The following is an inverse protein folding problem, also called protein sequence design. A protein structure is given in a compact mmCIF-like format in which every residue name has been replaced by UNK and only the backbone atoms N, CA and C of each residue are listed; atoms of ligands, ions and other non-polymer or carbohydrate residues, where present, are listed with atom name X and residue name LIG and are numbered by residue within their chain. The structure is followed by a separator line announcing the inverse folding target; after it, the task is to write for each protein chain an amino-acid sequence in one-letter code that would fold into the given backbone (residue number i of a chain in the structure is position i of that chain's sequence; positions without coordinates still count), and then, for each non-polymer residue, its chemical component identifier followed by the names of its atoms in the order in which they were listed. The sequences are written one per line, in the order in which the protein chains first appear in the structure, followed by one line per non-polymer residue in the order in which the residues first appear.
data_IF_130377238511
#
_entry.id   IF_130377238511
#
_cell.length_a   1.000
_cell.length_b   1.000
_cell.length_c   1.000
_cell.angle_alpha   90.00
_cell.angle_beta   90.00
_cell.angle_gamma   90.00
#
_symmetry.space_group_name_H-M   'P 1'
#
loop_
_entity.id
_entity.type
_entity.pdbx_description
1 polymer ?
#
# COMPACT_ATOMS: atom_id res chain seq x y z
N UNK A 1 -4.69 -4.84 2.51
CA UNK A 1 -3.89 -3.93 1.01
C UNK A 1 -4.58 -4.66 -0.17
N UNK A 2 -4.46 -4.08 -0.98
CA UNK A 2 -5.17 -4.68 -2.44
C UNK A 2 -4.47 -6.01 -3.00
N UNK A 3 -5.67 -6.46 -3.61
CA UNK A 3 -5.28 -8.21 -3.80
C UNK A 3 -4.08 -8.33 -5.15
N UNK A 4 -4.04 -6.96 -6.12
CA UNK A 4 -3.06 -7.57 -6.95
C UNK A 4 -2.25 -6.04 -7.29
N UNK A 5 -1.30 -6.03 -7.40
CA UNK A 5 -0.22 -5.15 -8.17
C UNK A 5 0.26 -5.55 -9.72
N UNK A 6 -0.01 -4.48 -10.07
CA UNK A 6 0.59 -4.32 -11.76
C UNK A 6 2.16 -3.53 -11.86
N UNK A 7 2.89 -3.89 -12.28
CA UNK A 7 4.48 -4.06 -12.25
C UNK A 7 5.16 -3.35 -13.58
N UNK A 8 5.85 -2.36 -14.21
CA UNK A 8 7.03 -2.13 -15.13
C UNK A 8 8.14 -2.30 -14.96
N UNK A 9 9.01 -2.69 -14.68
CA UNK A 9 10.66 -2.48 -14.44
C UNK A 9 10.41 -2.23 -12.78
N UNK A 10 9.78 -3.20 -12.23
CA UNK A 10 9.88 -2.89 -11.09
C UNK A 10 9.19 -2.10 -10.47
N UNK A 11 8.79 -1.12 -11.23
CA UNK A 11 7.38 0.35 -10.46
C UNK A 11 6.41 0.16 -10.61
N UNK A 12 5.88 -0.02 -9.37
CA UNK A 12 4.07 -0.59 -9.65
C UNK A 12 3.31 1.09 -10.61
N UNK A 13 2.37 0.49 -11.43
CA UNK A 13 1.39 1.61 -12.11
C UNK A 13 0.20 1.28 -11.74
N UNK A 14 -0.12 0.34 -10.93
CA UNK A 14 -1.64 0.21 -10.37
C UNK A 14 -1.94 -0.93 -9.62
N UNK A 15 -3.31 -1.03 -9.23
CA UNK A 15 -3.44 -1.73 -8.20
C UNK A 15 -5.03 -2.54 -8.68
N UNK A 16 -5.14 -3.70 -8.05
CA UNK A 16 -6.59 -4.17 -8.24
C UNK A 16 -7.17 -4.75 -6.64
N UNK A 17 -8.36 -4.39 -6.15
CA UNK A 17 -9.00 -5.16 -5.08
C UNK A 17 -10.02 -5.93 -5.83
N UNK A 18 -10.32 -7.04 -5.26
CA UNK A 18 -10.45 -8.21 -5.77
C UNK A 18 -12.29 -8.11 -4.57
N UNK A 19 -13.85 -8.41 -5.19
CA UNK A 19 -15.21 -9.19 -4.41
C UNK A 19 -15.31 -10.14 -4.52
N UNK A 20 -15.86 -10.80 -4.00
CA UNK A 20 -16.98 -11.99 -3.85
C UNK A 20 -17.57 -11.38 -5.22
N UNK A 21 -17.20 -12.51 -6.10
CA UNK A 21 -18.33 -12.49 -7.24
C UNK A 21 -20.27 -12.09 -6.74
N UNK A 22 -20.19 -12.05 -6.14
CA UNK A 22 -21.90 -11.92 -5.77
C UNK A 22 -22.03 -10.54 -4.81
N UNK A 23 -20.76 -9.37 -4.69
CA UNK A 23 -20.77 -8.28 -4.38
C UNK A 23 -20.65 -7.71 -5.03
N UNK A 24 -21.42 -6.24 -4.39
CA UNK A 24 -21.28 -4.92 -5.68
C UNK A 24 -19.83 -4.36 -5.55
N UNK A 25 -19.31 -3.81 -6.32
CA UNK A 25 -17.58 -3.03 -6.12
C UNK A 25 -18.03 -1.78 -6.17
N UNK A 26 -19.43 -1.21 -6.53
CA UNK A 26 -19.13 0.52 -6.29
C UNK A 26 -20.04 0.99 -5.25
N UNK A 27 -21.40 0.05 -4.67
CA UNK A 27 -22.31 0.21 -3.47
C UNK A 27 -21.51 -0.50 -2.48
N UNK A 28 -20.46 -0.26 -2.07
CA UNK A 28 -20.03 -1.37 -0.90
C UNK A 28 -20.23 -0.83 0.49
N UNK A 29 -20.36 -2.27 1.26
CA UNK A 29 -21.21 -2.47 2.50
C UNK A 29 -19.75 -2.23 3.49
N UNK A 30 -20.40 -2.10 4.83
CA UNK A 30 -19.57 -1.96 5.98
C UNK A 30 -18.02 -1.95 5.97
N UNK A 31 -17.15 -2.68 6.51
CA UNK A 31 -15.62 -2.39 6.38
C UNK A 31 -14.98 -2.11 5.13
N UNK A 32 -16.10 -2.57 3.69
CA UNK A 32 -15.29 -2.27 2.77
C UNK A 32 -15.64 -0.91 2.44
N UNK A 33 -16.25 -0.09 2.73
CA UNK A 33 -16.34 1.43 2.37
C UNK A 33 -15.02 2.00 3.04
N UNK A 34 -15.04 1.70 4.37
CA UNK A 34 -13.58 2.41 4.93
C UNK A 34 -12.19 1.75 4.33
N UNK A 35 -12.23 0.68 4.04
CA UNK A 35 -11.35 -0.14 2.94
C UNK A 35 -10.95 0.93 1.65
N UNK A 36 -12.22 1.07 0.94
CA UNK A 36 -12.24 1.47 -0.33
C UNK A 36 -11.57 3.30 0.06
N UNK A 37 -11.83 3.92 0.66
CA UNK A 37 -11.67 5.65 1.54
C UNK A 37 -10.20 5.11 1.38
N UNK A 38 -9.70 4.61 2.23
CA UNK A 38 -8.15 4.16 2.30
C UNK A 38 -7.11 4.16 1.12
N UNK A 39 -7.55 2.82 -0.04
CA UNK A 39 -6.97 2.76 -0.91
C UNK A 39 -6.81 3.76 -2.12
N UNK A 40 -7.94 4.39 -2.34
CA UNK A 40 -8.30 5.60 -3.18
C UNK A 40 -7.44 6.54 -2.52
N UNK A 41 -7.52 6.61 -1.49
CA UNK A 41 -5.78 7.80 -1.04
C UNK A 41 -4.93 7.33 -1.40
N UNK A 42 -4.53 5.91 -0.98
CA UNK A 42 -3.14 6.00 -0.85
C UNK A 42 -2.62 5.45 -2.72
N UNK A 43 -3.41 4.90 -3.31
CA UNK A 43 -3.26 4.25 -4.49
C UNK A 43 -3.85 5.38 -5.62
N UNK A 44 -2.61 6.09 -6.78
CA UNK A 44 -3.35 6.47 -7.65
C UNK A 44 -4.41 6.38 -8.88
N UNK A 45 -3.58 5.10 -9.22
CA UNK A 45 -4.60 4.20 -10.32
C UNK A 45 -4.72 2.80 -9.79
N UNK A 46 -6.23 2.81 -9.93
CA UNK A 46 -6.97 1.47 -8.94
C UNK A 46 -8.06 0.26 -9.79
N UNK A 47 -8.43 -0.72 -9.84
CA UNK A 47 -9.63 -1.57 -10.22
C UNK A 47 -9.78 -2.08 -9.04
N UNK A 48 -11.11 -1.83 -8.92
CA UNK A 48 -12.43 -2.61 -8.12
C UNK A 48 -12.89 -3.87 -9.13
N UNK A 49 -13.30 -4.86 -8.96
CA UNK A 49 -13.52 -5.81 -9.41
C UNK A 49 -14.04 -7.02 -8.59
N UNK A 50 -15.41 -7.69 -9.38
CA UNK A 50 -15.56 -8.91 -8.86
C UNK A 50 -15.81 -10.05 -9.62
N UNK A 51 -15.03 -9.89 -10.37
CA UNK A 51 -14.75 -10.98 -11.89
C UNK A 51 -15.48 -10.78 -13.02
N UNK A 52 -16.67 -9.75 -13.09
CA UNK A 52 -17.69 -9.11 -13.57
C UNK A 52 -17.90 -7.80 -14.00
N UNK A 53 -17.74 -7.09 -12.86
CA UNK A 53 -17.81 -5.72 -12.79
C UNK A 53 -16.60 -5.17 -12.28
N UNK A 54 -16.22 -4.04 -13.16
CA UNK A 54 -15.00 -3.57 -13.26
C UNK A 54 -14.99 -1.74 -13.14
N UNK A 55 -14.82 -1.27 -12.12
CA UNK A 55 -14.70 0.00 -11.65
C UNK A 55 -13.38 0.53 -11.83
N UNK A 56 -13.07 1.55 -12.59
CA UNK A 56 -11.37 2.11 -12.98
C UNK A 56 -11.44 3.33 -12.25
N UNK A 57 -10.20 3.58 -11.38
CA UNK A 57 -10.53 4.69 -10.39
C UNK A 57 -9.30 5.17 -10.73
N UNK A 58 -9.11 6.56 -10.72
CA UNK A 58 -7.83 7.67 -10.88
C UNK A 58 -7.84 8.30 -10.12
N UNK A 59 -6.68 8.72 -9.21
CA UNK A 59 -6.51 9.79 -8.30
C UNK A 59 -7.96 10.03 -7.21
N UNK A 60 -8.43 8.58 -6.71
CA UNK A 60 -9.83 9.04 -5.99
C UNK A 60 -11.07 9.12 -7.03
N UNK A 61 -10.77 9.45 -7.89
CA UNK A 61 -12.17 9.36 -9.27
C UNK A 61 -12.52 8.55 -9.90
N UNK A 62 -13.30 8.18 -10.71
CA UNK A 62 -14.09 7.15 -11.02
C UNK A 62 -13.94 7.64 -12.64
N UNK A 63 -13.05 6.94 -13.51
CA UNK A 63 -13.19 7.19 -14.58
C UNK A 63 -13.28 6.40 -15.75
N UNK A 64 -13.90 4.77 -15.44
CA UNK A 64 -14.58 3.96 -16.41
C UNK A 64 -15.29 2.98 -15.75
N UNK A 65 -16.15 2.65 -15.80
CA UNK A 65 -17.03 0.96 -15.61
C UNK A 65 -17.58 0.60 -16.38
N UNK A 66 -17.05 -1.10 -16.61
CA UNK A 66 -18.27 -1.72 -17.59
C UNK A 66 -18.09 -3.09 -16.71
N UNK A 67 -18.62 -4.00 -17.24
CA UNK A 67 -19.61 -5.17 -16.56
C UNK A 67 -19.84 -5.93 -17.92
N UNK A 68 -19.06 -7.13 -17.73
CA UNK A 68 -18.85 -8.05 -19.02
C UNK A 68 -19.80 -9.00 -18.66
N UNK A 69 -20.68 -9.59 -17.58
CA UNK A 69 -21.49 -10.42 -17.37
C UNK A 69 -22.92 -9.62 -16.88
N UNK A 70 -24.07 -10.33 -17.06
CA UNK A 70 -25.31 -10.25 -15.85
C UNK A 70 -26.02 -11.44 -15.16
N UNK A 71 -26.11 -11.10 -14.02
CA UNK A 71 -27.24 -12.29 -13.13
C UNK A 71 -28.48 -12.96 -13.40
N UNK A 72 -28.91 -11.81 -14.26
CA UNK A 72 -30.96 -11.89 -14.44
C UNK A 72 -30.67 -13.74 -14.77
N UNK A 73 -29.89 -14.69 -15.20
CA UNK A 73 -30.47 -15.60 -15.50
C UNK A 73 -29.34 -16.78 -15.03
N UNK A 74 -29.16 -16.51 -14.13
CA UNK A 74 -27.28 -16.69 -13.72
C UNK A 74 -26.05 -16.49 -14.40
N UNK A 75 -25.12 -16.70 -14.31
CA UNK A 75 -23.59 -15.53 -14.68
C UNK A 75 -24.13 -15.88 -16.64
N UNK A 76 -23.90 -15.06 -17.17
CA UNK A 76 -24.56 -15.01 -18.83
C UNK A 76 -23.46 -13.85 -19.49
N UNK A 77 -22.16 -14.02 -20.02
CA UNK A 77 -21.63 -13.41 -20.58
C UNK A 77 -22.51 -12.18 -21.54
N UNK A 78 -21.57 -10.83 -20.93
CA UNK A 78 -21.68 -9.58 -22.50
C UNK A 78 -20.96 -10.00 -23.19
N UNK A 79 -20.87 -10.62 -24.53
CA UNK A 79 -19.51 -10.55 -25.52
C UNK A 79 -19.36 -8.69 -26.20
N UNK A 80 -20.27 -8.15 -26.31
CA UNK A 80 -20.19 -6.88 -26.59
C UNK A 80 -19.24 -5.72 -25.72
N UNK A 81 -18.59 -6.69 -24.18
CA UNK A 81 -18.52 -5.54 -23.62
C UNK A 81 -17.02 -6.01 -23.26
N UNK A 82 -16.32 -7.27 -23.92
CA UNK A 82 -14.74 -7.49 -23.97
C UNK A 82 -13.95 -6.81 -24.53
N UNK A 83 -14.25 -6.49 -25.46
CA UNK A 83 -13.23 -5.35 -26.24
C UNK A 83 -13.39 -4.02 -25.67
N UNK A 84 -14.38 -3.32 -24.84
CA UNK A 84 -14.18 -2.66 -24.21
C UNK A 84 -13.43 -3.05 -23.07
N UNK A 85 -13.73 -3.92 -22.15
CA UNK A 85 -12.69 -4.06 -21.24
C UNK A 85 -11.42 -4.26 -21.49
N UNK A 86 -11.00 -5.10 -22.69
CA UNK A 86 -9.44 -5.00 -23.01
C UNK A 86 -8.85 -3.67 -23.28
N UNK A 87 -9.87 -2.77 -23.87
CA UNK A 87 -9.34 -1.21 -24.17
C UNK A 87 -8.98 -0.21 -22.79
N UNK A 88 -9.68 -0.94 -21.82
CA UNK A 88 -9.64 0.01 -20.65
C UNK A 88 -8.19 -0.89 -20.01
N UNK A 89 -8.69 -1.95 -19.89
CA UNK A 89 -6.78 -2.79 -19.24
C UNK A 89 -6.08 -2.77 -19.34
N UNK A 90 -5.88 -1.90 -21.50
CA UNK A 90 -4.90 -1.11 -21.65
C UNK A 90 -4.60 -0.06 -21.34
N UNK A 91 -5.50 0.68 -21.37
CA UNK A 91 -5.20 2.40 -20.95
C UNK A 91 -4.60 2.62 -19.51
N UNK A 92 -5.48 1.32 -18.41
CA UNK A 92 -4.75 1.33 -17.32
C UNK A 92 -3.49 0.90 -17.04
N UNK A 93 -3.12 -0.56 -17.81
CA UNK A 93 -1.60 -0.62 -18.06
C UNK A 93 -0.89 0.36 -18.76
N UNK A 94 -0.99 1.21 -19.58
CA UNK A 94 -0.28 2.31 -20.51
C UNK A 94 -0.08 3.41 -19.37
N UNK A 95 -0.67 3.63 -18.19
CA UNK A 95 -0.39 4.48 -17.09
C UNK A 95 0.89 4.81 -16.57
N UNK A 96 1.48 6.03 -16.78
CA UNK A 96 2.97 6.36 -16.27
C UNK A 96 2.89 6.21 -14.90
N UNK A 97 3.80 6.14 -14.03
CA UNK A 97 3.93 6.03 -12.82
C UNK A 97 4.01 7.70 -12.68
N UNK A 98 3.14 8.36 -11.60
CA UNK A 98 3.52 9.89 -11.22
C UNK A 98 4.64 9.84 -10.38
N UNK A 99 5.35 11.01 -11.62
CA UNK A 99 6.63 11.03 -10.82
C UNK A 99 5.87 12.31 -9.77
N UNK A 100 6.55 11.72 -8.51
CA UNK A 100 6.44 12.64 -7.41
C UNK A 100 7.40 13.73 -7.20
N UNK A 101 6.91 15.29 -7.93
CA UNK A 101 7.83 15.99 -7.85
C UNK A 101 7.73 16.94 -6.60
N UNK A 102 7.56 16.56 -6.07
CA UNK A 102 7.17 17.58 -4.22
C UNK A 102 7.20 16.67 -3.25
N UNK A 103 8.07 17.65 -2.03
CA UNK A 103 7.53 16.53 -0.75
C UNK A 103 6.60 16.95 -0.38
N UNK A 104 5.19 17.57 -0.03
CA UNK A 104 4.37 17.36 0.15
C UNK A 104 2.98 16.38 -0.39
N UNK A 105 3.73 16.13 -1.78
CA UNK A 105 3.02 14.90 -2.31
C UNK A 105 3.18 13.59 -1.89
N UNK A 106 4.22 13.64 -1.75
CA UNK A 106 5.05 12.29 -1.19
C UNK A 106 4.69 12.11 0.33
N UNK A 107 4.80 12.65 1.04
CA UNK A 107 4.37 12.74 2.50
C UNK A 107 2.93 12.64 2.82
N UNK A 108 1.97 13.12 1.48
CA UNK A 108 0.45 12.79 1.62
C UNK A 108 0.56 11.03 1.33
N UNK A 109 1.39 10.59 0.47
CA UNK A 109 0.89 9.78 -0.24
C UNK A 109 1.78 8.46 0.86
N UNK A 110 2.56 8.79 1.53
CA UNK A 110 3.58 7.72 2.29
C UNK A 110 2.48 7.72 3.68
N UNK A 111 1.43 8.99 4.04
CA UNK A 111 0.82 8.67 5.45
C UNK A 111 -0.49 7.99 5.10
N UNK A 112 -0.81 8.28 3.92
CA UNK A 112 -2.01 7.28 3.37
C UNK A 112 -1.86 5.83 3.25
N UNK A 113 -0.47 5.67 2.92
CA UNK A 113 0.28 4.17 2.67
C UNK A 113 0.65 3.66 4.54
N UNK A 114 0.93 4.64 4.97
CA UNK A 114 1.05 4.18 6.56
C UNK A 114 -0.08 4.08 7.21
N UNK A 115 -1.26 4.64 6.88
CA UNK A 115 -2.99 4.18 7.68
C UNK A 115 -2.70 2.53 7.07
N UNK A 116 -2.55 2.12 5.84
CA UNK A 116 -2.72 0.63 5.61
C UNK A 116 -1.86 0.13 6.86
N UNK A 117 -0.46 0.23 6.63
CA UNK A 117 0.56 -0.38 7.10
C UNK A 117 0.13 -1.04 8.53
N UNK A 118 -0.07 0.35 9.12
CA UNK A 118 -1.30 0.62 10.56
C UNK A 118 -2.08 -0.39 10.95
N UNK A 119 -3.08 -0.65 10.12
CA UNK A 119 -4.12 -1.42 10.16
C UNK A 119 -4.08 -3.02 9.65
N UNK A 120 -3.10 -3.19 9.03
CA UNK A 120 -2.64 -4.85 8.66
C UNK A 120 -2.02 -5.36 9.71
N UNK A 121 -0.70 -4.33 10.10
CA UNK A 121 -0.13 -5.06 11.80
C UNK A 121 -1.44 -5.20 12.75
N UNK A 122 -2.14 -4.12 12.92
CA UNK A 122 -3.54 -4.14 13.96
C UNK A 122 -3.90 -5.39 13.39
N UNK A 123 -4.52 -5.99 12.16
CA UNK A 123 -5.42 -7.40 11.90
C UNK A 123 -4.48 -8.42 12.59
N UNK A 124 -2.91 -8.46 12.15
CA UNK A 124 -1.80 -9.22 12.11
C UNK A 124 -1.98 -10.01 13.58
N UNK A 125 -1.75 -8.99 14.61
CA UNK A 125 -1.52 -8.72 15.98
C UNK A 125 -3.01 -9.66 16.77
N UNK A 126 -3.97 -9.06 16.18
CA UNK A 126 -5.39 -9.64 16.92
C UNK A 126 -5.87 -11.06 16.28
N UNK A 127 -5.31 -11.24 14.84
CA UNK A 127 -5.53 -12.76 14.59
C UNK A 127 -4.32 -13.70 15.02
N UNK A 128 -3.15 -13.44 15.95
CA UNK A 128 -2.07 -13.45 17.00
C UNK A 128 -2.23 -13.37 18.53
N UNK A 129 -3.45 -13.50 18.88
CA UNK A 129 -3.61 -13.54 20.72
C UNK A 129 -2.50 -14.10 21.35
N UNK A 130 -2.16 -15.32 21.05
CA UNK A 130 -0.72 -15.30 21.94
C UNK A 130 0.60 -14.95 21.28
N UNK A 131 0.80 -14.15 20.70
CA UNK A 131 1.68 -13.54 19.57
C UNK A 131 2.94 -14.23 19.19
N UNK A 132 2.12 -15.25 18.98
CA UNK A 132 3.45 -16.67 18.65
C UNK A 132 4.52 -16.61 17.16
N UNK A 133 3.22 -15.11 16.16
CA UNK A 133 4.00 -15.42 15.09
C UNK A 133 5.29 -14.32 15.33
N UNK A 134 6.32 -14.23 13.91
CA UNK A 134 7.55 -12.88 14.08
C UNK A 134 7.33 -11.83 14.75
N UNK A 135 6.13 -11.47 14.14
CA UNK A 135 5.16 -9.83 14.52
C UNK A 135 5.29 -10.07 15.88
N UNK A 136 4.27 -10.79 16.32
CA UNK A 136 4.07 -11.04 17.65
C UNK A 136 5.22 -11.23 19.10
N UNK A 137 6.08 -11.85 18.53
CA UNK A 137 7.71 -11.62 18.85
C UNK A 137 8.63 -10.08 18.85
N UNK A 138 7.92 -10.06 17.72
CA UNK A 138 8.96 -8.01 18.23
C UNK A 138 8.19 -7.10 18.79
N UNK A 139 6.57 -7.46 18.96
CA UNK A 139 5.50 -6.59 19.79
C UNK A 139 6.05 -7.04 21.20
N UNK A 140 6.19 -8.34 21.77
CA UNK A 140 6.75 -8.64 23.04
C UNK A 140 8.14 -8.51 23.53
N UNK A 141 8.81 -8.46 22.63
CA UNK A 141 10.55 -7.83 22.64
C UNK A 141 10.69 -6.00 23.43
N UNK A 142 9.14 -5.75 22.14
CA UNK A 142 9.13 -4.17 22.41
C UNK A 142 8.49 -3.86 23.58
N UNK A 143 7.28 -4.50 24.04
CA UNK A 143 6.84 -4.47 25.54
C UNK A 143 7.69 -4.62 26.58
N UNK A 144 8.53 -5.65 26.44
CA UNK A 144 9.45 -5.93 27.55
C UNK A 144 10.36 -5.48 28.09
N UNK A 145 11.35 -5.00 26.71
CA UNK A 145 12.57 -4.03 26.66
C UNK A 145 12.63 -2.27 26.80
N UNK A 146 11.51 -1.59 26.29
CA UNK A 146 11.22 -0.46 26.31
C UNK A 146 10.25 0.04 26.24
N UNK A 147 9.00 -0.40 26.48
CA UNK A 147 7.36 0.19 26.67
C UNK A 147 6.83 -0.82 27.60
N UNK A 148 6.58 -1.14 28.74
CA UNK A 148 6.41 -2.35 29.63
C UNK A 148 4.44 -2.03 29.52
N UNK A 149 4.19 -1.05 29.24
CA UNK A 149 2.64 -0.70 28.84
C UNK A 149 1.92 -0.95 27.34
N UNK A 150 2.79 -1.15 26.56
CA UNK A 150 2.58 -0.91 25.43
C UNK A 150 1.47 -1.69 24.95
N UNK A 151 0.05 -1.12 24.30
CA UNK A 151 -0.59 -1.90 23.67
C UNK A 151 -0.53 -2.51 22.34
N UNK A 152 -1.28 -3.48 21.67
CA UNK A 152 -0.84 -3.83 20.28
C UNK A 152 -1.29 -2.99 19.35
N UNK A 153 -1.92 -1.98 19.69
CA UNK A 153 -2.87 -0.87 18.90
C UNK A 153 -1.72 0.32 18.80
N UNK A 154 -1.22 0.73 20.02
CA UNK A 154 0.02 1.40 19.80
C UNK A 154 1.34 1.50 19.58
N UNK A 155 1.64 -0.16 19.27
CA UNK A 155 2.62 -1.08 18.63
C UNK A 155 2.29 -0.44 16.90
N UNK A 156 1.43 -0.93 16.58
CA UNK A 156 1.01 -0.93 15.25
C UNK A 156 1.05 0.61 14.86
N UNK A 157 0.79 1.42 15.53
CA UNK A 157 0.71 2.82 15.35
C UNK A 157 2.88 3.25 15.35
N UNK A 158 3.33 3.02 16.37
CA UNK A 158 4.76 3.21 16.60
C UNK A 158 5.49 2.54 15.07
N UNK A 159 5.17 1.20 15.01
CA UNK A 159 5.55 0.47 13.93
C UNK A 159 5.40 1.00 12.30
N UNK A 160 4.35 1.45 12.21
CA UNK A 160 3.62 2.49 11.06
C UNK A 160 4.65 3.82 10.05
N UNK A 161 4.66 4.56 11.98
CA UNK A 161 5.37 5.81 11.81
C UNK A 161 7.10 5.46 11.42
N UNK A 162 7.33 4.31 12.60
CA UNK A 162 8.72 4.28 11.88
C UNK A 162 9.19 4.14 10.82
N UNK A 163 8.36 3.11 10.09
CA UNK A 163 8.85 3.02 8.62
C UNK A 163 8.42 3.81 7.70
N UNK A 164 7.78 4.28 7.90
CA UNK A 164 7.06 5.55 7.20
C UNK A 164 8.04 6.79 7.10
N UNK A 165 8.95 6.99 8.48
CA UNK A 165 9.50 8.50 9.06
C UNK A 165 10.63 7.75 8.42
N UNK A 166 11.09 6.49 8.13
CA UNK A 166 12.45 6.35 7.69
C UNK A 166 12.45 6.14 6.23
N UNK A 167 11.66 5.53 5.63
CA UNK A 167 11.69 5.54 3.89
C UNK A 167 11.44 6.83 3.42
N UNK A 168 10.78 8.34 4.67
CA UNK A 168 10.81 9.27 3.46
C UNK A 168 12.44 10.66 4.08
N UNK A 169 12.68 10.18 5.36
CA UNK A 169 13.82 10.60 5.55
C UNK A 169 15.11 10.11 4.78
N UNK A 170 14.81 8.63 4.56
CA UNK A 170 15.57 8.15 3.42
C UNK A 170 15.98 8.87 1.78
N UNK A 171 14.65 8.54 1.57
CA UNK A 171 14.23 9.47 -0.09
C UNK A 171 14.84 10.42 0.11
N UNK A 172 14.21 11.56 1.23
CA UNK A 172 15.17 12.80 1.27
C UNK A 172 16.51 12.86 1.29
N UNK A 173 17.42 12.49 1.43
CA UNK A 173 18.57 12.57 1.48
C UNK A 173 19.20 11.35 0.31
N UNK A 174 18.69 10.96 -0.34
CA UNK A 174 18.68 10.01 -1.43
C UNK A 174 19.29 10.88 -2.91
N UNK A 175 20.43 11.45 -3.44
CA UNK A 175 20.83 11.45 -4.49
C UNK A 175 20.26 11.03 -6.15
N UNK A 176 20.16 9.74 -5.95
CA UNK A 176 19.38 8.84 -7.37
C UNK A 176 17.85 8.72 -7.21
N UNK A 177 17.21 9.24 -8.00
CA UNK A 177 15.66 9.28 -8.04
C UNK A 177 15.18 7.64 -8.41
N UNK A 178 16.13 7.02 -9.17
CA UNK A 178 15.93 6.19 -10.38
C UNK A 178 15.76 4.28 -9.17
N UNK A 179 17.21 4.61 -8.47
CA UNK A 179 17.13 3.10 -7.85
C UNK A 179 16.35 3.02 -5.96
N UNK A 180 16.13 4.16 -5.53
CA UNK A 180 15.58 3.59 -4.12
C UNK A 180 14.91 2.45 -3.72
N UNK A 181 15.51 2.07 -3.05
CA UNK A 181 14.94 0.85 -2.67
C UNK A 181 14.81 1.17 -0.61
N UNK A 182 13.94 0.04 -0.74
CA UNK A 182 13.99 -0.57 1.51
C UNK A 182 15.40 -0.82 1.59
N UNK A 183 16.24 -1.35 1.38
CA UNK A 183 17.58 -1.39 1.18
C UNK A 183 18.21 -0.18 1.40
N UNK A 184 18.60 0.30 0.54
CA UNK A 184 19.20 2.15 0.31
C UNK A 184 18.80 2.97 1.21
N UNK A 185 17.15 2.76 1.56
CA UNK A 185 17.11 3.62 2.82
C UNK A 185 17.51 3.38 4.48
N UNK A 186 17.98 1.68 4.17
CA UNK A 186 18.49 1.67 5.64
C UNK A 186 20.35 2.45 5.89
N UNK A 187 21.13 2.26 4.59
CA UNK A 187 22.07 2.40 4.41
C UNK A 187 22.04 4.52 4.51
N UNK A 188 21.70 4.89 3.72
CA UNK A 188 20.78 6.13 3.74
C UNK A 188 20.46 7.02 4.81
N UNK A 189 19.75 6.12 5.56
CA UNK A 189 19.58 6.77 7.14
C UNK A 189 20.43 7.47 7.75
N UNK A 190 20.42 8.80 8.12
CA UNK A 190 21.86 10.01 9.09
C UNK A 190 21.73 9.08 10.18
N UNK A 191 23.11 9.06 10.43
CA UNK A 191 23.14 8.41 11.83
C UNK A 191 23.23 9.89 12.90
N UNK A 192 22.61 10.37 13.12
CA UNK A 192 22.58 11.77 13.65
C UNK A 192 21.44 11.18 14.78
N UNK A 193 20.60 9.90 14.09
CA UNK A 193 19.65 9.54 15.20
C UNK A 193 19.90 7.94 15.17
N UNK A 194 20.41 7.44 16.00
CA UNK A 194 21.23 6.20 16.26
C UNK A 194 19.58 5.06 16.65
N UNK A 195 19.00 5.57 17.03
CA UNK A 195 18.25 4.92 17.72
C UNK A 195 16.69 5.04 16.72
N UNK A 196 16.43 6.25 15.99
CA UNK A 196 15.16 5.59 14.56
C UNK A 196 16.22 4.86 13.47
N UNK A 197 17.25 4.75 13.85
CA UNK A 197 17.76 4.26 12.98
C UNK A 197 17.90 2.88 13.12
N UNK A 198 18.36 2.05 14.31
CA UNK A 198 17.88 0.86 14.99
C UNK A 198 16.98 0.40 15.09
N UNK A 199 15.41 1.39 15.38
CA UNK A 199 13.96 0.70 14.94
C UNK A 199 13.54 0.53 13.57
N UNK A 200 14.31 1.49 12.96
CA UNK A 200 13.84 1.11 11.76
C UNK A 200 14.48 -0.54 10.96
N UNK A 201 15.55 -0.58 11.07
CA UNK A 201 16.34 -1.86 11.12
C UNK A 201 15.87 -2.84 11.42
N UNK A 202 15.43 -2.89 12.96
CA UNK A 202 14.37 -4.72 13.24
C UNK A 202 13.47 -4.72 12.67
N UNK A 203 12.46 -2.94 12.60
CA UNK A 203 11.07 -3.46 12.11
C UNK A 203 10.93 -3.53 10.07
N UNK A 204 11.60 -3.37 9.86
CA UNK A 204 12.01 -2.91 8.31
C UNK A 204 12.94 -4.13 7.48
N UNK A 205 14.11 -4.53 8.45
CA UNK A 205 14.89 -5.49 8.05
C UNK A 205 14.21 -7.13 7.57
N UNK A 206 15.12 -7.85 7.26
CA UNK A 206 14.71 -9.13 6.57
C UNK A 206 13.70 -9.99 7.80
N UNK A 207 13.37 -9.21 8.79
CA UNK A 207 12.06 -10.29 9.61
C UNK A 207 10.48 -9.65 9.23
N UNK A 208 10.78 -8.40 8.30
CA UNK A 208 9.59 -7.81 7.99
C UNK A 208 8.37 -9.42 7.59
N UNK A 209 6.96 -9.03 7.77
CA UNK A 209 6.08 -9.90 7.69
C UNK A 209 6.37 -10.03 5.92
N UNK A 210 6.03 -11.31 5.03
CA UNK A 210 5.89 -11.35 3.79
C UNK A 210 4.16 -10.34 3.45
N UNK A 211 3.77 -10.13 4.27
CA UNK A 211 2.03 -9.48 4.11
C UNK A 211 2.43 -8.10 3.65
N UNK A 212 3.50 -7.53 5.04
CA UNK A 212 3.91 -5.97 4.62
C UNK A 212 5.09 -5.48 3.80
N UNK A 213 6.15 -6.72 3.01
CA UNK A 213 7.34 -6.53 2.24
C UNK A 213 6.75 -5.86 1.26
N UNK A 214 5.23 -6.08 0.34
CA UNK A 214 4.89 -5.45 -0.49
C UNK A 214 4.74 -3.88 -0.34
N UNK A 215 3.65 -3.76 0.53
CA UNK A 215 3.71 -1.54 0.77
C UNK A 215 4.95 -1.46 1.29
N UNK A 216 5.68 -1.71 2.01
CA UNK A 216 6.71 -0.83 2.08
C UNK A 216 7.72 -0.47 1.46
N UNK A 217 7.90 -1.60 0.07
CA UNK A 217 8.57 -1.65 -0.75
C UNK A 217 7.36 -0.78 -1.85
N UNK A 218 6.97 -0.54 -1.97
CA UNK A 218 5.83 0.11 -2.90
C UNK A 218 6.06 1.65 -2.20
N UNK A 219 6.31 1.82 -1.14
CA UNK A 219 6.75 3.26 -0.05
C UNK A 219 7.59 3.95 -1.10
N UNK A 220 8.45 3.58 -1.40
CA UNK A 220 9.53 3.98 -1.73
C UNK A 220 10.14 3.82 -3.68
N UNK A 221 9.10 3.13 -4.19
CA UNK A 221 9.39 2.63 -5.64
C UNK A 221 8.50 3.78 -6.51
N UNK A 222 9.46 4.00 -7.61
CA UNK A 222 9.39 5.45 -8.67
C UNK A 222 10.33 6.65 -8.34
N UNK A 223 9.84 6.83 -9.58
CA UNK A 223 11.08 8.13 -10.26
C UNK A 223 10.36 9.31 -9.29
N UNK A 224 10.92 9.79 -7.87
CA UNK A 224 10.63 10.81 -7.16
C UNK A 224 11.67 12.08 -6.63
N UNK A 225 11.13 12.97 -7.37
CA UNK A 225 12.45 13.92 -7.12
C UNK A 225 11.47 15.60 -6.02
N UNK A 226 11.75 15.27 -4.66
CA UNK A 226 11.52 15.95 -3.23
C UNK A 226 12.48 17.17 -3.53
N UNK A 227 13.21 17.62 -3.75
CA UNK A 227 14.55 18.61 -3.03
C UNK A 227 14.49 19.59 -4.24
N UNK A 228 13.61 19.63 -5.55
CA UNK A 228 13.32 20.76 -6.02
C UNK A 228 12.29 21.79 -6.02
N UNK A 229 11.21 21.33 -4.58
CA UNK A 229 10.42 21.84 -4.15
C UNK A 229 10.75 22.91 -2.66
N UNK A 230 12.17 23.06 -2.54
CA UNK A 230 12.40 24.44 -1.13
C UNK A 230 13.21 25.44 -1.84
#
# INVERSE_FOLDING_TARGET
MPDFMFQRDGVPIGWAEAKDIDKDVIKLKGYSVEQRKRYEAAYPNLIYTNGVNFEFIRDGERVHFVSIADFLMGLQPVPDKFEELERQLKLFAEQKPISIKSASKLAEMMAAKAAIIKDEIRLALKEDPEFKSGLGGQFRSFKANLLPNLEPDEFADIYAETITYGMFAARFHDDDLTTFSRHEAMDDLPASNPFLKGLFEYVAGPALPKRLTYIVDDLGSGPIDVRRTI
#
